data_IF_017221389692
#
_entry.id   IF_017221389692
#
_cell.length_a   1.000
_cell.length_b   1.000
_cell.length_c   1.000
_cell.angle_alpha   90.00
_cell.angle_beta   90.00
_cell.angle_gamma   90.00
#
_symmetry.space_group_name_H-M   'P 1'
#
loop_
_entity.id
_entity.type
_entity.pdbx_description
1 polymer ?
#
# COMPACT_ATOMS: atom_id res chain seq x y z
N UNK A 1 -23.16 -13.21 19.07
CA UNK A 1 -23.25 -12.25 18.18
C UNK A 1 -24.38 -12.84 16.94
N UNK A 2 -25.39 -11.52 16.51
CA UNK A 2 -26.13 -12.55 16.39
C UNK A 2 -26.58 -13.40 14.74
N UNK A 3 -26.58 -13.44 13.62
CA UNK A 3 -27.15 -14.09 12.57
C UNK A 3 -26.76 -12.89 11.99
N UNK A 4 -27.77 -12.22 12.35
CA UNK A 4 -28.00 -10.75 11.44
C UNK A 4 -26.89 -9.69 11.43
N UNK A 5 -25.91 -9.82 12.05
CA UNK A 5 -25.03 -8.97 12.74
C UNK A 5 -23.53 -9.65 11.92
N UNK A 6 -23.93 -11.12 11.66
CA UNK A 6 -22.53 -11.74 11.05
C UNK A 6 -23.26 -11.92 9.30
N UNK A 7 -24.35 -11.41 8.31
CA UNK A 7 -24.96 -11.10 7.56
C UNK A 7 -24.24 -9.73 7.08
N UNK A 8 -24.56 -8.64 7.68
CA UNK A 8 -24.05 -7.17 7.57
C UNK A 8 -22.62 -7.49 7.62
N UNK A 9 -21.91 -7.97 8.35
CA UNK A 9 -20.52 -8.07 7.64
C UNK A 9 -19.73 -8.70 6.93
N UNK A 10 -20.29 -9.40 6.81
CA UNK A 10 -19.82 -9.97 4.93
C UNK A 10 -20.01 -9.15 3.91
N UNK A 11 -21.16 -8.88 4.04
CA UNK A 11 -21.90 -7.39 3.31
C UNK A 11 -20.84 -6.76 3.02
N UNK A 12 -20.53 -5.50 4.27
CA UNK A 12 -19.59 -4.88 4.25
C UNK A 12 -17.85 -4.98 3.67
N UNK A 13 -17.61 -6.46 3.93
CA UNK A 13 -16.42 -7.32 3.44
C UNK A 13 -16.24 -7.05 2.47
N UNK A 14 -17.30 -7.52 1.45
CA UNK A 14 -17.70 -7.75 0.08
C UNK A 14 -17.69 -6.48 -0.58
N UNK A 15 -18.20 -5.60 -0.10
CA UNK A 15 -18.19 -4.17 -0.83
C UNK A 15 -16.64 -3.91 -0.79
N UNK A 16 -16.01 -3.65 0.57
CA UNK A 16 -14.61 -3.15 0.40
C UNK A 16 -13.84 -3.81 -0.29
N UNK A 17 -14.04 -5.60 -0.39
CA UNK A 17 -12.96 -6.23 -1.90
C UNK A 17 -13.04 -5.71 -2.88
N UNK A 18 -14.87 -5.43 -3.64
CA UNK A 18 -14.81 -4.73 -4.36
C UNK A 18 -14.26 -3.63 -4.83
N UNK A 19 -14.15 -2.44 -3.94
CA UNK A 19 -13.63 -1.62 -4.05
C UNK A 19 -11.90 -1.17 -4.40
N UNK A 20 -11.62 -2.31 -3.29
CA UNK A 20 -10.03 -2.65 -3.59
C UNK A 20 -9.67 -3.02 -4.76
N UNK A 21 -10.74 -3.46 -5.65
CA UNK A 21 -10.05 -3.65 -7.05
C UNK A 21 -9.80 -2.79 -8.18
N UNK A 22 -10.31 -1.63 -7.70
CA UNK A 22 -9.83 0.20 -8.24
C UNK A 22 -8.47 -0.21 -8.11
N UNK A 23 -8.01 -0.24 -6.92
CA UNK A 23 -6.02 -0.10 -7.10
C UNK A 23 -5.61 -0.66 -8.62
N UNK A 24 -6.13 -1.62 -9.58
CA UNK A 24 -5.71 -2.40 -10.35
C UNK A 24 -5.49 -0.94 -11.78
N UNK A 25 -6.24 -0.43 -11.30
CA UNK A 25 -7.08 1.36 -12.19
C UNK A 25 -5.88 2.05 -11.86
N UNK A 26 -5.50 2.41 -10.70
CA UNK A 26 -4.71 3.22 -9.89
C UNK A 26 -3.21 3.63 -10.58
N UNK A 27 -2.26 4.37 -11.61
CA UNK A 27 -1.64 4.33 -12.94
C UNK A 27 -0.54 4.68 -12.23
N UNK A 28 1.21 4.25 -11.17
CA UNK A 28 1.93 5.50 -11.29
C UNK A 28 3.00 5.59 -12.07
N UNK A 29 4.04 6.42 -12.09
CA UNK A 29 4.78 7.14 -12.82
C UNK A 29 5.77 5.98 -13.36
N UNK A 30 6.22 4.84 -12.59
CA UNK A 30 6.81 4.15 -12.64
C UNK A 30 6.83 3.05 -14.09
N UNK A 31 7.90 2.68 -14.67
CA UNK A 31 7.66 1.98 -15.75
C UNK A 31 7.70 0.25 -15.48
N UNK A 32 7.03 -0.77 -16.28
CA UNK A 32 7.11 -1.96 -16.30
C UNK A 32 9.11 -2.27 -16.43
N UNK A 33 9.58 -3.24 -15.95
CA UNK A 33 10.60 -3.67 -16.50
C UNK A 33 10.77 -3.80 -17.62
N UNK A 34 10.24 -4.43 -18.20
CA UNK A 34 9.73 -4.90 -20.23
C UNK A 34 9.04 -3.32 -20.72
N UNK A 35 9.24 -1.91 -20.27
CA UNK A 35 9.01 -0.56 -20.66
C UNK A 35 7.59 -0.90 -20.98
N UNK A 36 6.47 -2.05 -21.39
CA UNK A 36 5.47 -1.83 -22.18
C UNK A 36 4.54 -0.81 -21.27
N UNK A 37 4.54 -0.37 -20.50
CA UNK A 37 3.59 0.63 -19.85
C UNK A 37 4.14 1.09 -18.41
N UNK A 38 3.43 1.87 -17.99
CA UNK A 38 3.44 2.07 -16.11
C UNK A 38 3.01 1.25 -15.37
N UNK A 39 3.32 0.82 -14.50
CA UNK A 39 2.80 -0.07 -13.55
C UNK A 39 1.57 0.44 -12.62
N UNK A 40 0.57 -0.55 -12.10
CA UNK A 40 -0.21 -0.07 -11.34
C UNK A 40 0.00 -0.47 -9.76
N UNK A 41 -0.78 0.41 -8.84
CA UNK A 41 -0.64 0.28 -7.46
C UNK A 41 -0.65 -1.39 -6.99
N UNK A 42 -1.86 -2.07 -7.20
CA UNK A 42 -1.29 -3.38 -7.26
C UNK A 42 -0.23 -3.94 -7.71
N UNK A 43 -0.20 -4.11 -8.63
CA UNK A 43 1.19 -4.71 -9.14
C UNK A 43 2.22 -3.98 -8.43
N UNK A 44 2.65 -2.58 -7.82
CA UNK A 44 3.67 -2.31 -7.06
C UNK A 44 3.47 -3.26 -5.68
N UNK A 45 2.04 -2.67 -4.69
CA UNK A 45 2.05 -3.44 -3.78
C UNK A 45 2.81 -5.60 -3.73
N UNK A 46 2.15 -5.99 -5.44
CA UNK A 46 2.14 -7.46 -5.30
C UNK A 46 3.79 -7.42 -5.28
N UNK A 47 4.68 -6.59 -6.14
CA UNK A 47 5.88 -6.74 -6.31
C UNK A 47 6.57 -6.56 -4.89
N UNK A 48 6.63 -5.26 -4.08
CA UNK A 48 6.87 -5.49 -2.65
C UNK A 48 6.57 -6.43 -1.48
N UNK A 49 5.31 -7.44 -1.37
CA UNK A 49 5.48 -8.17 -1.27
C UNK A 49 6.19 -9.96 -1.74
N UNK A 50 6.68 -9.60 -2.60
CA UNK A 50 7.66 -10.54 -3.10
C UNK A 50 8.56 -10.15 -2.85
N UNK A 51 9.37 -8.86 -2.88
CA UNK A 51 10.53 -8.56 -2.36
C UNK A 51 10.55 -8.25 -1.02
N UNK A 52 9.89 -8.25 -0.29
CA UNK A 52 10.60 -8.51 1.77
C UNK A 52 9.87 -9.64 1.55
N UNK A 53 9.30 -10.96 1.14
CA UNK A 53 9.52 -12.29 1.30
C UNK A 53 11.06 -12.86 0.53
N UNK A 54 11.63 -12.22 -0.47
CA UNK A 54 12.66 -12.70 -1.08
C UNK A 54 13.84 -12.23 -0.76
N UNK A 55 13.90 -11.02 0.27
CA UNK A 55 14.86 -10.26 0.57
C UNK A 55 15.16 -10.35 2.43
N UNK A 56 14.10 -10.92 2.88
CA UNK A 56 13.66 -11.22 4.18
C UNK A 56 15.05 -11.19 4.53
N UNK A 57 15.54 -12.35 4.66
CA UNK A 57 17.81 -12.61 5.32
C UNK A 57 18.08 -11.48 5.09
N UNK A 58 18.07 -10.22 4.62
CA UNK A 58 18.64 -9.43 4.74
C UNK A 58 18.57 -8.32 5.30
N UNK A 59 17.34 -8.38 6.57
CA UNK A 59 16.78 -7.62 7.81
C UNK A 59 17.82 -7.48 8.05
N UNK A 60 18.02 -6.92 9.31
CA UNK A 60 19.36 -6.61 10.34
C UNK A 60 18.83 -7.13 11.33
N UNK A 61 17.17 -6.40 11.56
CA UNK A 61 16.64 -6.72 12.64
C UNK A 61 16.22 -7.69 12.81
N UNK A 62 15.89 -8.56 14.22
CA UNK A 62 15.53 -9.77 14.19
C UNK A 62 14.18 -9.83 14.99
N UNK A 63 13.29 -8.20 15.34
CA UNK A 63 12.38 -8.33 15.90
C UNK A 63 11.46 -8.06 14.71
N UNK A 64 11.59 -7.80 13.10
CA UNK A 64 10.89 -7.72 12.04
C UNK A 64 9.68 -9.07 11.69
N UNK A 65 8.74 -8.53 12.14
CA UNK A 65 7.38 -9.53 11.39
C UNK A 65 7.05 -9.82 10.24
N UNK A 66 7.60 -10.57 9.54
CA UNK A 66 7.37 -10.85 7.82
C UNK A 66 5.96 -10.75 7.55
N UNK A 67 5.12 -11.76 8.47
CA UNK A 67 3.58 -11.53 7.91
C UNK A 67 3.04 -10.07 8.39
N UNK A 68 3.48 -8.94 9.70
CA UNK A 68 2.82 -7.73 9.34
C UNK A 68 3.47 -7.08 8.37
N UNK A 69 4.84 -7.15 8.24
CA UNK A 69 5.23 -6.61 6.66
C UNK A 69 4.33 -6.71 5.42
N UNK A 70 4.27 -8.22 5.21
CA UNK A 70 3.60 -8.17 3.70
C UNK A 70 2.34 -7.44 4.39
N UNK A 71 1.91 -8.00 5.26
CA UNK A 71 0.27 -6.71 5.52
C UNK A 71 0.38 -5.44 5.51
N UNK A 72 1.57 -4.56 5.97
CA UNK A 72 1.66 -2.97 5.46
C UNK A 72 1.73 -2.55 3.73
N UNK A 73 2.64 -4.04 3.12
CA UNK A 73 3.33 -3.50 1.86
C UNK A 73 2.04 -3.87 0.81
N UNK A 74 0.88 -4.29 1.44
CA UNK A 74 -0.49 -4.90 0.22
C UNK A 74 -1.12 -3.75 0.85
N UNK A 75 -1.16 -3.15 1.79
CA UNK A 75 -2.47 -2.19 2.09
C UNK A 75 -1.43 -0.53 1.92
N UNK A 76 -0.39 -0.25 2.04
CA UNK A 76 -0.37 1.04 2.31
C UNK A 76 -0.62 1.57 1.28
N UNK A 77 -0.79 1.29 -0.36
CA UNK A 77 -1.13 2.47 -1.18
C UNK A 77 -2.71 2.24 -1.10
N UNK A 78 -3.89 1.72 -0.50
CA UNK A 78 -5.28 1.52 -0.64
C UNK A 78 -6.03 3.24 -0.81
N UNK A 79 -5.54 3.75 0.32
CA UNK A 79 -5.62 5.22 0.02
C UNK A 79 -5.80 5.93 -1.31
N UNK A 80 -4.58 5.37 -2.04
CA UNK A 80 -4.58 6.15 -2.94
C UNK A 80 -5.84 5.53 -4.03
N UNK A 81 -6.21 5.05 -4.37
CA UNK A 81 -7.73 5.10 -4.57
C UNK A 81 -8.65 5.89 -5.07
N UNK A 82 -8.64 7.16 -3.71
CA UNK A 82 -9.26 8.09 -3.95
C UNK A 82 -8.57 8.69 -4.16
N UNK A 83 -7.40 9.05 -3.09
CA UNK A 83 -6.13 10.10 -3.38
C UNK A 83 -5.53 10.16 -4.43
N UNK A 84 -5.46 9.10 -5.32
CA UNK A 84 -4.53 9.55 -6.61
C UNK A 84 -3.18 9.12 -6.03
N UNK A 85 -2.37 8.42 -6.83
CA UNK A 85 -1.03 8.42 -6.60
C UNK A 85 -0.18 9.88 -7.41
N UNK A 86 0.50 10.24 -5.93
CA UNK A 86 1.10 11.39 -6.03
C UNK A 86 2.85 10.88 -6.50
N UNK A 87 3.07 11.73 -7.17
CA UNK A 87 4.43 11.47 -8.01
C UNK A 87 5.44 12.10 -6.88
N UNK A 88 6.53 11.45 -6.45
CA UNK A 88 7.29 11.66 -5.71
C UNK A 88 7.96 13.25 -5.86
N UNK A 89 8.21 13.78 -7.27
CA UNK A 89 8.96 15.05 -7.84
C UNK A 89 7.72 15.85 -7.77
N UNK A 90 6.62 15.58 -7.71
CA UNK A 90 5.31 16.58 -8.00
C UNK A 90 5.21 17.57 -6.59
N UNK A 91 5.99 18.41 -6.17
CA UNK A 91 5.72 19.31 -5.32
C UNK A 91 4.74 20.16 -4.98
N UNK A 92 3.49 20.28 -5.78
CA UNK A 92 2.22 20.98 -5.68
C UNK A 92 1.29 19.57 -5.23
N UNK A 93 1.49 18.63 -5.86
CA UNK A 93 0.32 17.66 -5.16
C UNK A 93 1.43 17.15 -3.70
N UNK A 94 1.97 16.94 -3.34
CA UNK A 94 2.83 16.61 -2.43
C UNK A 94 2.27 17.71 -1.09
N UNK A 95 2.01 19.01 -1.65
CA UNK A 95 1.57 19.43 -0.05
C UNK A 95 0.17 19.31 0.51
N UNK A 96 -0.41 18.83 -0.45
CA UNK A 96 -2.20 18.27 0.20
C UNK A 96 -1.71 16.76 -0.03
N UNK A 97 -0.82 15.78 0.04
CA UNK A 97 -0.94 14.45 -0.75
C UNK A 97 -1.49 13.92 1.51
N UNK A 98 -0.87 14.07 2.23
CA UNK A 98 -1.40 13.88 3.48
C UNK A 98 -2.25 13.56 4.37
N UNK A 99 -2.95 15.04 3.76
CA UNK A 99 -4.17 15.05 4.01
C UNK A 99 -5.53 14.42 3.57
N UNK A 100 -4.73 14.47 1.79
CA UNK A 100 -6.16 13.20 1.17
C UNK A 100 -5.66 12.23 1.35
N UNK A 101 -4.60 11.44 1.62
CA UNK A 101 -4.47 9.92 1.58
C UNK A 101 -5.51 9.91 3.23
N UNK A 102 -5.36 10.93 4.46
CA UNK A 102 -5.90 10.86 5.51
C UNK A 102 -7.79 10.63 5.01
N UNK A 103 -7.74 11.55 4.77
CA UNK A 103 -9.18 11.93 4.16
C UNK A 103 -10.15 10.17 3.28
N UNK A 104 -8.91 9.45 2.66
CA UNK A 104 -8.94 8.71 1.85
C UNK A 104 -9.15 7.04 2.46
N UNK A 105 -8.23 7.32 3.24
CA UNK A 105 -8.06 6.07 4.62
C UNK A 105 -9.32 6.08 4.84
N UNK A 106 -9.71 7.24 6.07
CA UNK A 106 -10.57 7.55 6.98
C UNK A 106 -12.17 6.78 6.08
N UNK A 107 -12.41 7.31 5.04
CA UNK A 107 -13.08 6.85 3.78
C UNK A 107 -12.98 5.02 3.33
N UNK A 108 -12.00 4.59 3.12
CA UNK A 108 -11.95 3.27 2.87
C UNK A 108 -12.30 2.45 3.67
N UNK A 109 -11.77 2.69 5.02
CA UNK A 109 -11.75 1.60 6.31
C UNK A 109 -12.52 1.49 7.07
N UNK A 110 -13.56 2.67 6.58
CA UNK A 110 -14.90 2.70 7.37
C UNK A 110 -15.60 1.96 6.58
N UNK A 111 -15.74 1.16 5.58
CA UNK A 111 -16.44 0.26 4.77
C UNK A 111 -16.53 -1.06 5.65
N UNK A 112 -15.41 -0.99 6.06
CA UNK A 112 -15.46 -2.45 6.46
C UNK A 112 -15.88 -2.46 8.18
N UNK A 113 -16.29 -3.99 9.23
CA UNK A 113 -16.53 -3.85 10.15
C UNK A 113 -15.52 -2.95 10.99
N UNK A 114 -16.46 -2.76 12.12
CA UNK A 114 -15.27 -1.24 13.16
C UNK A 114 -14.33 -2.03 13.45
N UNK A 115 -13.90 -3.33 13.93
CA UNK A 115 -12.66 -4.06 14.55
C UNK A 115 -12.11 -3.91 13.61
N UNK A 116 -12.22 -4.24 12.24
CA UNK A 116 -11.31 -4.66 10.93
C UNK A 116 -10.60 -3.17 10.06
N UNK A 117 -11.83 -2.15 10.04
CA UNK A 117 -11.02 -0.95 9.86
C UNK A 117 -10.30 -0.67 10.56
N UNK A 118 -10.39 -0.42 12.00
CA UNK A 118 -9.25 -0.08 12.69
C UNK A 118 -8.01 -0.89 12.74
N UNK A 119 -8.19 -2.45 12.66
CA UNK A 119 -7.10 -2.65 12.31
C UNK A 119 -6.46 -2.31 10.88
N UNK A 120 -7.01 -1.72 10.22
CA UNK A 120 -6.30 -1.72 8.54
C UNK A 120 -5.75 -0.33 8.95
N UNK A 121 -6.60 0.49 9.10
CA UNK A 121 -6.27 1.69 9.79
C UNK A 121 -5.24 1.94 10.68
N UNK A 122 -4.65 1.45 11.54
CA UNK A 122 -3.15 1.19 12.24
C UNK A 122 -2.42 0.93 11.76
N UNK A 123 -2.49 -0.22 10.34
CA UNK A 123 -1.47 -0.58 9.87
C UNK A 123 -1.06 0.11 8.82
N UNK A 124 -1.82 0.63 8.27
CA UNK A 124 -1.55 1.94 7.11
C UNK A 124 -1.16 3.10 8.05
N UNK A 125 -1.71 4.06 9.25
CA UNK A 125 -0.47 4.70 9.76
C UNK A 125 0.65 4.26 10.57
N UNK A 126 1.21 3.15 10.46
CA UNK A 126 2.17 2.68 11.30
C UNK A 126 3.13 2.52 9.87
N UNK A 127 2.55 2.27 8.77
CA UNK A 127 3.32 2.10 7.29
C UNK A 127 4.08 3.73 7.36
N UNK A 128 3.26 4.49 7.59
CA UNK A 128 3.51 5.97 7.51
C UNK A 128 4.39 6.90 8.40
N UNK A 129 4.35 5.84 9.51
CA UNK A 129 5.04 6.65 10.84
C UNK A 129 6.38 6.43 10.58
N UNK A 130 6.71 5.26 9.82
CA UNK A 130 8.31 4.66 9.77
C UNK A 130 8.64 4.57 11.40
N UNK A 131 7.94 4.14 12.70
CA UNK A 131 8.34 4.13 13.01
C UNK A 131 9.31 2.55 13.84
N UNK A 132 8.22 2.05 13.66
CA UNK A 132 8.50 0.84 14.04
C UNK A 132 9.55 -0.46 13.22
N UNK A 133 10.34 -1.17 13.55
CA UNK A 133 11.24 -2.46 12.85
C UNK A 133 10.25 -2.85 11.91
N UNK A 134 8.84 -3.46 11.28
CA UNK A 134 8.36 -3.56 10.96
C UNK A 134 8.19 -2.38 9.75
N UNK A 135 7.82 -1.55 10.01
CA UNK A 135 7.25 -0.60 9.23
C UNK A 135 8.50 0.38 8.11
N UNK A 136 9.93 -0.02 9.17
CA UNK A 136 10.90 0.38 8.52
C UNK A 136 11.20 -0.46 7.40
N UNK A 137 11.18 -1.51 7.54
CA UNK A 137 11.60 -3.08 6.42
C UNK A 137 10.94 -2.83 5.11
N UNK A 138 9.31 -2.57 5.32
CA UNK A 138 8.13 -2.48 4.65
C UNK A 138 8.60 -1.38 3.64
N UNK A 139 9.03 0.06 4.40
CA UNK A 139 9.46 1.04 3.59
C UNK A 139 10.64 0.81 2.89
N UNK A 140 11.43 0.36 2.80
CA UNK A 140 12.58 0.24 2.24
C UNK A 140 12.40 -0.82 1.12
N UNK A 141 11.70 -1.90 1.54
CA UNK A 141 10.96 -2.04 0.40
C UNK A 141 10.53 -1.44 -1.16
N UNK A 142 9.49 -0.71 -0.56
CA UNK A 142 8.49 0.44 -1.22
C UNK A 142 9.50 1.41 -1.87
N UNK A 143 11.00 1.73 -1.36
CA UNK A 143 11.51 2.79 -1.99
C UNK A 143 12.39 1.93 -2.65
N UNK A 144 12.93 0.65 -2.57
CA UNK A 144 13.56 -0.21 -3.07
C UNK A 144 13.29 -0.33 -4.84
N UNK A 145 11.60 -1.06 -4.56
CA UNK A 145 10.69 -1.23 -5.84
C UNK A 145 11.42 -0.42 -7.18
N UNK A 146 10.85 0.94 -6.89
CA UNK A 146 10.77 1.72 -7.96
C UNK A 146 12.36 2.18 -8.45
N UNK A 147 13.32 2.06 -7.09
CA UNK A 147 15.30 2.14 -7.88
C UNK A 147 15.42 1.20 -8.58
N UNK A 148 14.46 -0.02 -8.27
CA UNK A 148 15.23 -1.45 -9.36
C UNK A 148 14.43 -1.16 -10.70
N UNK A 149 13.33 -0.46 -10.73
CA UNK A 149 12.71 -0.72 -11.73
C UNK A 149 13.48 0.46 -13.07
N UNK A 150 13.28 1.91 -12.48
CA UNK A 150 14.51 2.86 -12.28
C UNK A 150 15.93 2.03 -13.54
N UNK A 151 16.55 1.37 -12.66
CA UNK A 151 17.90 1.10 -12.82
C UNK A 151 17.25 0.04 -14.36
N UNK A 152 16.69 -0.84 -14.23
CA UNK A 152 16.32 -1.77 -15.42
C UNK A 152 16.13 -1.25 -16.52
N UNK A 153 15.09 0.11 -16.30
CA UNK A 153 14.70 1.02 -17.01
C UNK A 153 15.60 2.25 -17.45
N UNK A 154 16.95 2.26 -17.87
CA UNK A 154 17.44 3.61 -17.77
C UNK A 154 17.55 4.72 -16.83
N UNK A 155 16.63 5.00 -15.92
CA UNK A 155 16.30 6.05 -15.42
C UNK A 155 15.23 6.55 -15.81
N UNK A 156 13.62 6.21 -16.48
CA UNK A 156 13.05 6.82 -17.53
C UNK A 156 12.03 7.16 -16.42
N UNK A 157 11.92 7.23 -14.51
CA UNK A 157 10.67 8.14 -14.55
C UNK A 157 11.52 9.01 -13.27
N UNK A 158 13.10 9.16 -13.05
CA UNK A 158 13.72 10.10 -12.54
C UNK A 158 14.60 11.36 -13.41
#
# INVERSE_FOLDING_TARGET
MSIEKKCSSIDQQMRFLAEIDQMKSVYRQTLLIDRSRTETDAEHSWHLAMMAMTLFEYGKDPSVDLLRVLQMVLGHDLAEIYAGDTFAYDTEGNRTKAQREKEAADRLFAMLPEEQGAAYRALWEEFDSVQTPDARFATAMDRLQPFLNNYMTEGHSW
#
